data_IF_490357114640
#
_entry.id   IF_490357114640
#
_cell.length_a   1.000
_cell.length_b   1.000
_cell.length_c   1.000
_cell.angle_alpha   90.00
_cell.angle_beta   90.00
_cell.angle_gamma   90.00
#
_symmetry.space_group_name_H-M   'P 1'
#
loop_
_entity.id
_entity.type
_entity.pdbx_description
1 polymer ?
#
# COMPACT_ATOMS: atom_id res chain seq x y z
N UNK A 1 7.76 -3.30 -26.47
CA UNK A 1 8.07 -2.63 -26.71
C UNK A 1 8.73 -2.51 -26.06
N UNK A 2 9.37 -2.30 -26.01
CA UNK A 2 10.18 -2.02 -26.04
C UNK A 2 10.39 -0.81 -25.34
N UNK A 3 9.74 -0.48 -24.81
CA UNK A 3 9.75 -0.19 -23.95
C UNK A 3 10.71 -0.08 -23.11
N UNK A 4 10.31 -0.95 -23.02
CA UNK A 4 10.90 -1.32 -21.88
C UNK A 4 12.18 -1.06 -21.73
N UNK A 5 12.76 -0.97 -22.33
CA UNK A 5 13.66 -1.01 -22.72
C UNK A 5 14.02 0.24 -21.92
N UNK A 6 13.61 0.98 -22.15
CA UNK A 6 13.79 1.78 -21.46
C UNK A 6 13.95 1.79 -20.48
N UNK A 7 13.24 1.53 -19.94
CA UNK A 7 13.88 1.62 -18.61
C UNK A 7 15.18 1.37 -18.40
N UNK A 8 15.32 0.60 -18.23
CA UNK A 8 16.14 0.58 -17.39
C UNK A 8 17.08 1.20 -17.41
N UNK A 9 17.39 1.51 -17.74
CA UNK A 9 18.63 1.86 -17.61
C UNK A 9 18.49 2.13 -16.59
N UNK A 10 18.46 2.88 -16.35
CA UNK A 10 18.25 3.68 -15.38
C UNK A 10 18.46 3.10 -14.06
N UNK A 11 18.49 2.36 -14.46
CA UNK A 11 18.70 2.28 -13.24
C UNK A 11 19.88 1.73 -12.74
N UNK A 12 19.83 1.64 -12.53
CA UNK A 12 20.98 1.02 -12.19
C UNK A 12 21.45 1.23 -11.13
N UNK A 13 21.09 2.41 -10.81
CA UNK A 13 21.68 2.27 -9.78
C UNK A 13 21.20 2.25 -8.72
N UNK A 14 21.63 1.68 -8.63
CA UNK A 14 22.00 0.91 -7.51
C UNK A 14 21.33 1.16 -6.20
N UNK A 15 21.37 1.55 -5.88
CA UNK A 15 20.31 1.91 -4.96
C UNK A 15 19.42 1.04 -4.57
N UNK A 16 18.99 0.70 -5.39
CA UNK A 16 18.64 0.17 -5.52
C UNK A 16 17.62 -0.18 -4.69
N UNK A 17 17.41 -0.28 -3.46
CA UNK A 17 16.11 -0.13 -2.41
C UNK A 17 15.24 0.95 -2.91
N UNK A 18 15.56 1.38 -3.84
CA UNK A 18 14.95 2.98 -3.77
C UNK A 18 14.53 2.41 -4.71
N UNK A 19 14.49 1.98 -5.62
CA UNK A 19 13.52 1.44 -7.07
C UNK A 19 13.19 0.03 -6.89
N UNK A 20 13.18 -0.65 -6.14
CA UNK A 20 12.57 -1.66 -5.96
C UNK A 20 11.90 -2.09 -4.57
N UNK A 21 11.17 -3.03 -5.01
CA UNK A 21 10.26 -3.02 -3.73
C UNK A 21 9.83 -4.79 -3.50
N UNK A 22 10.04 -5.58 -2.17
CA UNK A 22 9.66 -6.81 -2.16
C UNK A 22 8.75 -6.95 -1.70
N UNK A 23 7.76 -7.87 -1.96
CA UNK A 23 6.03 -7.70 -1.84
C UNK A 23 5.88 -9.15 -1.87
N UNK A 24 5.39 -9.79 -0.51
CA UNK A 24 5.37 -11.09 -0.28
C UNK A 24 3.93 -11.76 -0.90
N UNK A 25 4.57 -12.78 -1.83
CA UNK A 25 3.80 -13.59 -2.74
C UNK A 25 2.23 -13.76 -2.26
N UNK A 26 2.11 -13.95 -0.94
CA UNK A 26 0.85 -14.28 -0.70
C UNK A 26 -0.34 -13.21 -0.80
N UNK A 27 0.25 -11.60 -0.85
CA UNK A 27 -0.18 -10.30 -1.50
C UNK A 27 -0.96 -10.59 -2.88
N UNK A 28 -0.08 -11.29 -3.70
CA UNK A 28 -0.87 -11.20 -5.33
C UNK A 28 -1.67 -13.13 -5.42
N UNK A 29 -1.22 -14.11 -4.65
CA UNK A 29 -1.68 -15.34 -4.89
C UNK A 29 -3.17 -15.29 -4.22
N UNK A 30 -3.31 -14.81 -2.49
CA UNK A 30 -4.66 -14.75 -2.19
C UNK A 30 -5.09 -13.38 -2.30
N UNK A 31 -4.25 -12.42 -1.64
CA UNK A 31 -4.76 -10.89 -1.03
C UNK A 31 -5.95 -10.43 -2.32
N UNK A 32 -4.77 -10.56 -3.19
CA UNK A 32 -5.65 -9.71 -4.50
C UNK A 32 -6.79 -9.87 -4.74
N UNK A 33 -6.70 -11.74 -5.00
CA UNK A 33 -8.30 -12.34 -5.23
C UNK A 33 -9.20 -11.84 -4.17
N UNK A 34 -8.84 -11.81 -2.98
CA UNK A 34 -9.90 -11.94 -1.60
C UNK A 34 -10.28 -10.34 -1.51
N UNK A 35 -10.05 -9.33 -1.72
CA UNK A 35 -9.79 -8.01 -2.24
C UNK A 35 -10.68 -7.59 -3.18
N UNK A 36 -10.41 -8.36 -4.28
CA UNK A 36 -10.99 -7.57 -5.72
C UNK A 36 -12.04 -8.86 -5.96
N UNK A 37 -11.91 -9.99 -5.97
CA UNK A 37 -12.75 -10.91 -6.21
C UNK A 37 -13.67 -10.90 -5.21
N UNK A 38 -13.49 -11.07 -4.03
CA UNK A 38 -14.41 -11.46 -2.85
C UNK A 38 -15.30 -10.31 -2.36
N UNK A 39 -14.15 -9.25 -2.14
CA UNK A 39 -14.77 -7.73 -1.27
C UNK A 39 -15.27 -6.91 -2.71
N UNK A 40 -14.49 -7.37 -4.16
CA UNK A 40 -15.03 -5.99 -4.68
C UNK A 40 -14.25 -4.93 -4.34
N UNK A 41 -12.92 -4.64 -3.66
CA UNK A 41 -12.54 -3.86 -3.00
C UNK A 41 -11.37 -3.52 -3.86
N UNK A 42 -10.97 -3.22 -4.82
CA UNK A 42 -9.94 -3.38 -6.01
C UNK A 42 -9.17 -1.81 -5.96
N UNK A 43 -10.30 -1.25 -5.10
CA UNK A 43 -9.13 0.42 -3.93
C UNK A 43 -8.53 -0.06 -2.80
N UNK A 44 -9.25 -1.45 -2.26
CA UNK A 44 -8.41 -1.30 -1.16
C UNK A 44 -6.87 -1.96 -1.09
N UNK A 45 -6.98 -3.05 -2.32
CA UNK A 45 -5.55 -3.60 -2.65
C UNK A 45 -4.64 -2.71 -3.19
N UNK A 46 -5.18 -1.26 -3.99
CA UNK A 46 -4.43 -0.68 -4.31
C UNK A 46 -3.82 0.27 -3.42
N UNK A 47 -4.09 0.58 -2.17
CA UNK A 47 -4.52 1.33 -1.05
C UNK A 47 -3.43 0.33 -0.15
N UNK A 48 -3.24 -1.01 -0.21
CA UNK A 48 -2.91 -1.69 0.40
C UNK A 48 -1.27 -1.66 0.03
N UNK A 49 -1.20 -1.75 -1.15
CA UNK A 49 0.76 -1.60 -1.66
C UNK A 49 0.76 -0.34 -1.93
N UNK A 50 0.31 0.58 -1.95
CA UNK A 50 1.12 1.86 -1.14
C UNK A 50 1.52 1.98 -0.21
N UNK A 51 0.49 1.63 1.02
CA UNK A 51 0.90 1.44 2.06
C UNK A 51 2.41 0.17 2.34
N UNK A 52 2.65 -0.26 1.86
CA UNK A 52 3.21 -1.83 1.76
C UNK A 52 4.80 -0.64 1.26
N UNK A 53 4.45 -0.39 0.07
CA UNK A 53 5.71 1.01 -0.59
C UNK A 53 6.06 1.89 0.61
N UNK A 54 5.52 2.41 0.81
CA UNK A 54 5.98 3.63 2.18
C UNK A 54 6.05 2.94 3.50
N UNK A 55 6.03 1.56 3.98
CA UNK A 55 6.54 0.84 5.06
C UNK A 55 7.36 -0.11 4.91
N UNK A 56 7.08 -1.10 4.48
CA UNK A 56 8.34 -2.54 4.23
C UNK A 56 9.25 -2.17 3.25
N UNK A 57 8.55 -1.08 1.91
CA UNK A 57 9.63 -0.66 1.38
C UNK A 57 11.03 0.17 1.50
N UNK A 58 10.63 0.55 2.57
CA UNK A 58 11.86 1.41 3.50
C UNK A 58 12.27 1.10 4.95
N UNK A 59 11.78 -0.10 5.35
CA UNK A 59 12.14 -1.25 6.74
C UNK A 59 11.05 -0.40 7.49
N UNK A 60 10.22 -0.03 7.32
CA UNK A 60 9.21 0.20 8.76
C UNK A 60 8.07 -0.69 8.61
N UNK A 61 7.37 -0.49 9.63
CA UNK A 61 6.11 -1.35 9.65
C UNK A 61 5.08 0.20 9.79
N UNK A 62 5.12 1.02 9.45
CA UNK A 62 4.31 1.89 9.93
C UNK A 62 4.53 3.43 9.35
N UNK A 63 3.30 3.87 8.45
CA UNK A 63 3.44 4.90 7.60
C UNK A 63 2.98 6.10 8.43
N UNK A 64 3.49 7.19 8.56
CA UNK A 64 1.97 8.91 8.92
C UNK A 64 1.81 9.67 7.55
N UNK A 65 0.52 9.53 7.41
CA UNK A 65 0.51 9.92 6.25
C UNK A 65 -0.49 10.06 6.11
N UNK A 66 -1.17 11.57 5.44
CA UNK A 66 -3.07 11.84 5.76
C UNK A 66 -3.52 11.01 3.89
N UNK A 67 -5.07 11.38 4.11
CA UNK A 67 -5.70 11.05 3.05
C UNK A 67 -5.32 11.56 1.82
N UNK A 68 -5.31 12.62 1.63
CA UNK A 68 -4.64 13.56 0.53
C UNK A 68 -3.20 12.62 -0.05
N UNK A 69 -2.51 12.33 0.79
CA UNK A 69 -1.20 12.12 0.30
C UNK A 69 -1.24 10.56 -0.11
N UNK A 70 -2.36 9.91 0.35
CA UNK A 70 -2.62 8.77 0.00
C UNK A 70 -3.21 8.84 -1.46
N UNK A 71 -4.35 9.18 -1.80
CA UNK A 71 -5.21 9.74 -2.82
C UNK A 71 -3.88 10.12 -4.19
N UNK A 72 -2.67 10.81 -3.69
CA UNK A 72 -2.40 11.56 -4.91
C UNK A 72 -1.22 10.58 -5.37
N UNK A 73 -0.62 9.72 -4.14
CA UNK A 73 -0.21 8.60 -4.29
C UNK A 73 -0.61 7.55 -5.02
N UNK A 74 -1.88 6.93 -5.08
CA UNK A 74 -2.66 5.92 -5.50
C UNK A 74 -3.27 6.09 -6.80
N UNK A 75 -3.65 7.98 -6.73
CA UNK A 75 -4.48 8.16 -8.13
C UNK A 75 -6.26 8.10 -7.93
N UNK A 76 -6.68 7.38 -6.71
CA UNK A 76 -7.45 7.43 -6.05
C UNK A 76 -8.80 8.61 -5.80
N UNK A 77 -9.80 8.63 -5.64
CA UNK A 77 -10.51 9.97 -4.76
C UNK A 77 -10.21 10.10 -3.35
N UNK A 78 -10.26 10.76 -2.61
CA UNK A 78 -10.28 10.62 -1.30
C UNK A 78 -11.65 9.99 -0.84
N UNK A 79 -12.05 9.89 -1.37
CA UNK A 79 -13.87 9.05 -1.02
C UNK A 79 -12.96 7.36 -0.87
N UNK A 80 -12.48 7.08 -2.60
CA UNK A 80 -12.16 5.99 -2.81
C UNK A 80 -11.11 5.40 -1.77
N UNK A 81 -10.30 6.35 -1.28
CA UNK A 81 -8.83 5.77 -0.32
C UNK A 81 -9.79 5.72 1.21
N UNK A 82 -10.79 6.34 1.91
CA UNK A 82 -11.82 6.53 2.97
C UNK A 82 -12.25 4.90 2.59
N UNK A 83 -13.27 4.41 1.53
CA UNK A 83 -13.54 3.45 1.68
C UNK A 83 -12.75 2.11 1.39
N UNK A 84 -11.52 2.41 0.97
CA UNK A 84 -10.32 1.73 1.00
C UNK A 84 -9.88 1.08 2.39
N UNK A 85 -9.55 2.11 3.17
CA UNK A 85 -9.04 1.95 4.52
C UNK A 85 -10.06 1.17 5.41
N UNK A 86 -11.30 1.68 5.42
CA UNK A 86 -12.38 1.16 6.04
C UNK A 86 -12.42 -1.04 5.69
N UNK A 87 -12.63 -1.02 4.24
CA UNK A 87 -12.44 -2.35 3.84
C UNK A 87 -11.02 -3.01 4.97
N UNK A 88 -10.10 -2.13 4.46
CA UNK A 88 -8.72 -2.90 5.19
C UNK A 88 -8.28 -2.95 6.85
N UNK A 89 -9.11 -2.06 7.36
CA UNK A 89 -9.18 -2.31 8.63
C UNK A 89 -10.26 -3.60 9.04
N UNK A 90 -11.24 -3.60 8.44
CA UNK A 90 -12.40 -4.71 8.56
C UNK A 90 -11.23 -5.83 8.62
N UNK A 91 -10.62 -5.84 7.61
CA UNK A 91 -10.01 -7.18 7.49
C UNK A 91 -8.72 -7.06 8.12
N UNK A 92 -8.32 -6.32 9.36
CA UNK A 92 -7.45 -6.37 9.77
C UNK A 92 -5.56 -6.77 9.21
N UNK A 93 -5.97 -5.66 8.45
CA UNK A 93 -4.73 -5.34 7.33
C UNK A 93 -4.12 -4.23 7.25
N UNK A 94 -4.58 -3.07 7.96
CA UNK A 94 -4.21 -1.58 8.15
C UNK A 94 -4.88 -1.60 9.82
N UNK A 95 -3.90 -1.34 10.58
CA UNK A 95 -4.41 -0.39 11.21
C UNK A 95 -4.19 0.69 11.37
N UNK A 96 -5.44 2.14 11.97
CA UNK A 96 -4.69 3.09 11.75
C UNK A 96 -4.98 3.87 13.22
N UNK A 97 -4.06 4.56 13.59
CA UNK A 97 -3.76 5.56 14.64
C UNK A 97 -3.83 6.85 14.76
N UNK A 98 -4.49 7.80 15.73
CA UNK A 98 -3.99 9.16 15.79
C UNK A 98 -4.32 9.57 17.23
N UNK A 99 -3.48 10.62 17.50
CA UNK A 99 -3.95 11.02 18.58
C UNK A 99 -4.77 11.98 19.21
N UNK A 100 -5.07 12.85 17.75
CA UNK A 100 -6.41 13.59 18.07
C UNK A 100 -6.81 13.77 16.60
N UNK A 101 -8.10 13.94 16.28
CA UNK A 101 -8.76 14.89 15.15
C UNK A 101 -7.82 15.13 14.20
N UNK A 102 -7.64 16.12 14.39
CA UNK A 102 -6.61 16.77 13.41
C UNK A 102 -5.01 16.26 13.11
N UNK A 103 -4.61 15.31 13.63
CA UNK A 103 -3.55 14.58 13.84
C UNK A 103 -3.36 14.21 12.21
N UNK A 104 -2.34 13.52 11.88
CA UNK A 104 -1.93 13.01 10.68
C UNK A 104 -2.03 11.93 11.11
N UNK A 105 -2.68 10.86 10.65
CA UNK A 105 -2.74 9.64 11.40
C UNK A 105 -1.69 8.45 10.80
N UNK A 106 -1.20 7.48 11.28
CA UNK A 106 -0.37 6.63 11.44
C UNK A 106 -0.77 5.19 10.95
N UNK A 107 -0.86 4.52 10.21
CA UNK A 107 -1.19 3.35 9.65
C UNK A 107 0.01 2.37 9.71
N UNK A 108 -0.52 0.97 10.15
CA UNK A 108 0.22 0.02 10.15
C UNK A 108 -0.26 -0.89 9.42
N UNK A 109 0.74 -1.49 9.10
CA UNK A 109 0.40 -2.32 7.66
C UNK A 109 0.86 -3.53 8.37
N UNK A 110 -0.41 -4.70 8.22
CA UNK A 110 -0.34 -5.86 8.72
C UNK A 110 -0.32 -7.19 7.80
N UNK A 111 0.38 -8.19 8.29
CA UNK A 111 0.83 -9.52 7.55
C UNK A 111 -0.07 -10.07 8.24
N UNK A 112 -1.61 -10.33 8.83
CA UNK A 112 -2.06 -11.43 9.61
C UNK A 112 -2.06 -13.07 9.28
N UNK A 113 -1.36 -12.97 7.93
CA UNK A 113 -0.70 -14.69 7.70
C UNK A 113 0.80 -15.25 7.99
N UNK A 114 1.61 -14.22 8.53
CA UNK A 114 2.27 -14.75 9.15
C UNK A 114 2.47 -14.53 10.28
N UNK A 115 3.42 -15.17 11.24
CA UNK A 115 3.04 -15.58 12.80
C UNK A 115 4.45 -14.97 13.32
#
# INVERSE_FOLDING_TARGET
MAFCAILPTMSNRASSDADTVTVEAYVFDTLMHDLIGHDRAASAFVVYLHLWRQSFGVGATTVQTSLRDIAEGTGLSKRGVQEALSVLARRQLVGIARKTLTDIPVYTVKRPWRR
#
